data_IF_561852663746
#
_entry.id   IF_561852663746
#
_cell.length_a   1.000
_cell.length_b   1.000
_cell.length_c   1.000
_cell.angle_alpha   90.00
_cell.angle_beta   90.00
_cell.angle_gamma   90.00
#
_symmetry.space_group_name_H-M   'P 1'
#
loop_
_entity.id
_entity.type
_entity.pdbx_description
1 polymer ?
#
# COMPACT_ATOMS: atom_id res chain seq x y z
N UNK A 1 19.81 -39.22 6.69
CA UNK A 1 18.49 -38.40 7.00
C UNK A 1 17.95 -37.80 6.01
N UNK A 2 16.25 -37.74 5.80
CA UNK A 2 15.80 -37.02 4.94
C UNK A 2 15.88 -35.50 5.53
N UNK A 3 16.17 -35.00 4.18
CA UNK A 3 16.36 -33.20 4.33
C UNK A 3 14.41 -32.76 4.61
N UNK A 4 14.92 -32.09 5.48
CA UNK A 4 13.57 -31.37 5.88
C UNK A 4 13.25 -30.29 5.18
N UNK A 5 12.66 -30.05 3.73
CA UNK A 5 12.51 -29.14 3.13
C UNK A 5 11.96 -27.90 4.18
N UNK A 6 12.67 -26.33 4.48
CA UNK A 6 11.84 -25.31 4.85
C UNK A 6 10.36 -25.25 4.23
N UNK A 7 9.46 -24.58 4.76
CA UNK A 7 7.80 -23.70 4.01
C UNK A 7 8.55 -23.19 3.39
N UNK A 8 7.94 -22.93 2.03
CA UNK A 8 8.34 -21.64 1.06
C UNK A 8 6.85 -20.91 1.38
N UNK A 9 7.96 -19.60 2.19
CA UNK A 9 7.32 -18.36 2.54
C UNK A 9 5.91 -18.16 1.16
N UNK A 10 5.02 -18.08 1.47
CA UNK A 10 3.84 -17.62 0.53
C UNK A 10 4.39 -16.01 -0.28
N UNK A 11 5.05 -16.04 -1.24
CA UNK A 11 5.05 -14.44 -1.46
C UNK A 11 3.92 -13.49 -1.64
N UNK A 12 4.23 -12.58 -0.32
CA UNK A 12 3.41 -11.44 -0.32
C UNK A 12 3.25 -10.98 -1.87
N UNK A 13 2.05 -10.54 -2.03
CA UNK A 13 1.64 -10.01 -3.69
C UNK A 13 2.28 -8.83 -3.61
N UNK A 14 2.15 -7.77 -2.16
CA UNK A 14 2.62 -6.43 -2.15
C UNK A 14 3.23 -6.21 -1.14
N UNK A 15 4.26 -5.33 -1.31
CA UNK A 15 5.35 -5.42 -0.01
C UNK A 15 5.87 -3.73 0.42
N UNK A 16 5.48 -3.14 1.49
CA UNK A 16 5.79 -1.70 1.76
C UNK A 16 7.35 -1.46 1.57
N UNK A 17 7.91 -0.62 0.94
CA UNK A 17 9.26 -0.01 0.73
C UNK A 17 9.37 1.19 0.68
N UNK A 18 11.17 1.73 1.40
CA UNK A 18 11.19 2.85 1.51
C UNK A 18 12.48 3.18 0.47
N UNK A 19 12.75 4.44 -0.06
CA UNK A 19 13.57 4.73 -0.89
C UNK A 19 14.13 6.21 -0.46
N UNK A 20 15.01 5.70 -0.09
CA UNK A 20 15.94 7.27 0.36
C UNK A 20 15.88 8.42 -0.38
N UNK A 21 16.06 9.66 -0.31
CA UNK A 21 15.76 10.57 -1.44
C UNK A 21 17.61 11.50 -1.01
N UNK A 22 17.66 12.15 -1.82
CA UNK A 22 19.11 12.98 -1.97
C UNK A 22 18.72 14.14 -0.81
N UNK A 23 17.60 14.45 -0.80
CA UNK A 23 17.32 15.32 1.13
C UNK A 23 17.43 14.43 2.09
N UNK A 24 17.51 13.70 2.33
CA UNK A 24 18.10 12.52 3.56
C UNK A 24 16.16 12.17 3.85
N UNK A 25 15.20 12.56 3.23
CA UNK A 25 13.79 11.81 3.38
C UNK A 25 13.60 10.27 2.92
N UNK A 26 13.11 9.43 3.33
CA UNK A 26 12.12 8.21 2.46
C UNK A 26 11.25 8.67 2.33
N UNK A 27 11.23 8.02 0.90
CA UNK A 27 9.85 8.25 0.15
C UNK A 27 9.21 7.10 -0.02
N UNK A 28 8.16 6.25 0.84
CA UNK A 28 7.18 4.96 0.72
C UNK A 28 6.74 4.89 -0.41
N UNK A 29 6.52 3.27 -1.07
CA UNK A 29 6.00 2.70 -2.19
C UNK A 29 5.62 1.28 -1.84
N UNK A 30 4.59 1.04 -2.66
CA UNK A 30 4.25 -0.70 -2.74
C UNK A 30 5.14 -0.98 -3.97
N UNK A 31 5.99 -2.27 -3.70
CA UNK A 31 6.12 -3.23 -4.85
C UNK A 31 5.14 -4.25 -4.94
N UNK A 32 3.99 -4.22 -5.99
CA UNK A 32 3.14 -5.25 -6.38
C UNK A 32 4.03 -5.68 -7.32
N UNK A 33 3.48 -7.23 -7.30
CA UNK A 33 3.95 -8.48 -7.80
C UNK A 33 2.95 -9.58 -8.58
N UNK A 34 2.28 -9.06 -9.41
CA UNK A 34 0.89 -9.95 -9.63
C UNK A 34 0.91 -10.35 -11.77
N UNK A 35 0.81 -11.54 -11.95
CA UNK A 35 0.76 -11.50 -13.39
C UNK A 35 2.47 -12.17 -14.15
N UNK A 36 3.40 -12.29 -13.34
CA UNK A 36 4.90 -12.35 -13.46
C UNK A 36 4.89 -10.80 -14.01
N UNK A 37 4.52 -9.84 -13.36
CA UNK A 37 4.70 -8.51 -13.87
C UNK A 37 4.81 -7.79 -12.51
N UNK A 38 6.15 -7.17 -12.43
CA UNK A 38 5.94 -5.93 -11.57
C UNK A 38 6.30 -4.25 -11.11
N UNK A 39 5.26 -4.16 -10.77
CA UNK A 39 4.84 -2.21 -10.71
C UNK A 39 4.88 -1.72 -9.10
N UNK A 40 5.24 -0.28 -9.44
CA UNK A 40 5.49 0.36 -8.58
C UNK A 40 4.70 1.81 -8.15
N UNK A 41 4.06 1.28 -6.98
CA UNK A 41 2.98 2.84 -6.61
C UNK A 41 3.59 3.21 -5.62
N UNK A 42 4.15 4.62 -5.78
CA UNK A 42 4.46 5.44 -4.83
C UNK A 42 3.49 6.58 -4.37
N UNK A 43 3.30 5.94 -2.84
CA UNK A 43 2.56 6.55 -2.18
C UNK A 43 2.64 8.19 -1.60
N UNK A 44 3.54 8.94 -2.63
CA UNK A 44 3.92 10.15 -2.01
C UNK A 44 3.62 10.78 -0.17
N UNK A 45 4.05 9.34 -0.02
CA UNK A 45 4.38 9.26 1.65
C UNK A 45 5.67 9.52 1.99
N UNK A 46 6.71 10.55 2.75
CA UNK A 46 7.74 10.61 3.08
C UNK A 46 8.28 10.62 4.33
N UNK A 47 9.09 9.73 5.01
CA UNK A 47 9.50 9.93 6.18
C UNK A 47 10.22 10.77 6.30
N UNK A 48 10.53 12.11 7.42
CA UNK A 48 11.38 12.84 7.67
C UNK A 48 12.83 12.05 8.79
N UNK A 49 13.68 12.72 8.30
CA UNK A 49 15.09 12.38 9.60
C UNK A 49 14.39 12.19 10.36
N UNK A 50 14.48 11.78 11.81
CA UNK A 50 13.88 11.53 12.86
C UNK A 50 15.08 12.39 13.99
N UNK A 51 14.96 13.82 13.95
CA UNK A 51 15.61 14.53 14.24
C UNK A 51 14.72 15.47 16.03
N UNK A 52 13.52 15.17 15.85
CA UNK A 52 12.47 15.68 17.12
C UNK A 52 11.33 14.56 17.30
N UNK A 53 11.04 14.50 18.58
CA UNK A 53 10.00 13.73 19.09
C UNK A 53 8.64 14.30 18.11
N UNK A 54 8.35 15.04 17.66
CA UNK A 54 7.14 15.58 16.65
C UNK A 54 7.67 14.48 15.12
N UNK A 55 8.68 14.80 14.97
CA UNK A 55 8.95 13.93 13.87
C UNK A 55 8.64 12.74 13.95
N UNK A 56 9.23 12.02 15.18
CA UNK A 56 9.06 10.66 15.57
C UNK A 56 7.32 10.45 15.24
N UNK A 57 6.46 11.09 15.62
CA UNK A 57 5.32 10.81 16.00
C UNK A 57 4.36 11.17 14.81
N UNK A 58 5.12 11.90 13.86
CA UNK A 58 4.23 11.97 12.26
C UNK A 58 5.06 10.93 11.56
N UNK A 59 6.23 10.49 11.65
CA UNK A 59 6.33 9.13 10.66
C UNK A 59 5.78 7.84 11.09
N UNK A 60 5.86 8.20 12.66
CA UNK A 60 4.09 6.99 13.22
C UNK A 60 2.89 7.25 12.56
N UNK A 61 2.35 8.52 12.18
CA UNK A 61 1.30 8.92 11.55
C UNK A 61 1.13 8.30 9.97
N UNK A 62 2.48 8.90 9.57
CA UNK A 62 2.56 8.41 7.81
C UNK A 62 2.80 7.03 7.86
N UNK A 63 3.60 6.08 8.55
CA UNK A 63 3.49 4.64 8.75
C UNK A 63 1.90 4.21 8.38
N UNK A 64 1.36 4.07 9.87
CA UNK A 64 -0.03 3.85 9.98
C UNK A 64 -1.25 4.39 8.51
N UNK A 65 -0.69 5.04 8.02
CA UNK A 65 -1.32 5.39 7.09
C UNK A 65 -1.15 4.85 5.54
N UNK A 66 0.15 4.66 5.49
CA UNK A 66 1.17 3.69 4.97
C UNK A 66 0.69 1.98 4.47
N UNK A 67 0.58 1.53 5.79
CA UNK A 67 0.20 0.36 6.03
C UNK A 67 -1.43 -0.13 5.44
N UNK A 68 -2.18 1.07 5.93
CA UNK A 68 -3.72 1.34 5.32
C UNK A 68 -3.82 1.06 4.35
N UNK A 69 -3.07 1.92 3.39
CA UNK A 69 -2.76 1.52 2.19
C UNK A 69 -2.32 0.48 1.32
N UNK A 70 -1.51 -0.11 2.06
CA UNK A 70 -0.89 -1.55 2.03
C UNK A 70 -1.98 -2.63 2.13
N UNK A 71 -2.75 -2.20 3.14
CA UNK A 71 -3.72 -3.18 3.39
C UNK A 71 -5.09 -3.04 2.28
N UNK A 72 -5.46 -2.00 2.28
CA UNK A 72 -6.63 -1.40 0.70
C UNK A 72 -5.71 -2.15 -0.34
N UNK A 73 -5.08 -2.23 -0.96
CA UNK A 73 -4.23 -2.48 -2.10
C UNK A 73 -4.39 -4.02 -1.87
N UNK A 74 -4.14 -5.05 -1.21
CA UNK A 74 -4.56 -6.27 -1.02
C UNK A 74 -5.87 -6.83 -0.96
N UNK A 75 -6.79 -5.96 -0.26
CA UNK A 75 -7.84 -6.08 -0.65
C UNK A 75 -8.77 -6.05 -2.30
N UNK A 76 -8.12 -4.82 -2.90
CA UNK A 76 -8.47 -4.86 -4.35
C UNK A 76 -8.18 -5.61 -5.16
N UNK A 77 -6.51 -6.16 -4.66
CA UNK A 77 -6.26 -7.31 -5.88
C UNK A 77 -6.74 -8.58 -5.84
N UNK A 78 -6.93 -9.20 -4.06
CA UNK A 78 -7.89 -10.33 -4.12
C UNK A 78 -9.23 -9.98 -4.68
N UNK A 79 -10.32 -8.73 -4.60
CA UNK A 79 -11.34 -8.67 -4.92
C UNK A 79 -11.23 -8.42 -6.58
N UNK A 80 -10.46 -8.06 -7.25
CA UNK A 80 -10.34 -8.41 -8.51
C UNK A 80 -9.48 -9.93 -8.98
N UNK A 81 -8.83 -10.27 -8.73
CA UNK A 81 -8.76 -12.11 -8.75
C UNK A 81 -10.24 -12.66 -8.57
N UNK A 82 -11.48 -12.30 -7.60
CA UNK A 82 -12.40 -12.87 -7.15
C UNK A 82 -13.21 -12.57 -8.40
N UNK A 83 -12.97 -11.43 -8.88
CA UNK A 83 -14.06 -10.56 -9.90
C UNK A 83 -15.31 -10.02 -9.06
N UNK A 84 -15.28 -9.70 -7.41
CA UNK A 84 -16.30 -8.86 -6.74
C UNK A 84 -15.81 -7.81 -7.05
N UNK A 85 -16.70 -7.03 -7.88
CA UNK A 85 -17.33 -5.40 -8.22
C UNK A 85 -17.70 -5.28 -7.33
N UNK A 86 -17.08 -4.36 -5.99
CA UNK A 86 -17.58 -3.50 -4.99
C UNK A 86 -18.53 -2.36 -5.30
N UNK A 87 -19.62 -2.39 -6.49
CA UNK A 87 -20.16 -1.22 -6.38
C UNK A 87 -20.40 -0.36 -5.44
N UNK A 88 -19.51 1.18 -5.62
CA UNK A 88 -19.28 2.36 -4.72
C UNK A 88 -21.07 2.87 -4.75
N UNK A 89 -21.08 2.60 -3.31
CA UNK A 89 -22.70 3.22 -3.22
C UNK A 89 -22.98 4.62 -3.10
N UNK A 90 -23.68 5.12 -4.48
CA UNK A 90 -23.63 6.44 -5.04
C UNK A 90 -24.63 7.08 -4.12
N UNK A 91 -24.71 8.23 -3.31
CA UNK A 91 -25.50 8.79 -3.03
C UNK A 91 -26.78 9.40 -3.54
N UNK A 92 -27.78 9.39 -3.65
CA UNK A 92 -28.76 10.01 -4.48
C UNK A 92 -28.46 11.73 -4.30
N UNK A 93 -28.28 12.00 -3.71
CA UNK A 93 -28.13 13.68 -3.90
C UNK A 93 -26.45 14.20 -5.23
N UNK A 94 -25.52 13.23 -4.86
CA UNK A 94 -24.61 13.25 -5.84
C UNK A 94 -25.30 13.21 -7.59
N UNK A 95 -25.66 12.11 -7.59
CA UNK A 95 -26.54 11.68 -8.69
C UNK A 95 -27.41 12.42 -9.27
N UNK A 96 -28.34 13.28 -8.66
CA UNK A 96 -29.12 14.52 -8.86
C UNK A 96 -28.27 15.62 -9.49
N UNK A 97 -27.23 15.99 -8.66
CA UNK A 97 -26.00 17.17 -9.28
C UNK A 97 -25.98 16.79 -10.82
N UNK A 98 -25.72 15.61 -11.57
CA UNK A 98 -25.09 15.18 -12.56
C UNK A 98 -26.03 15.61 -13.63
N UNK A 99 -27.29 15.90 -13.69
CA UNK A 99 -28.21 16.25 -14.40
C UNK A 99 -29.17 17.96 -14.60
N UNK A 100 -28.60 19.02 -13.59
CA UNK A 100 -28.48 19.99 -13.57
C UNK A 100 -28.37 21.14 -14.66
#
# INVERSE_FOLDING_TARGET
MPRIKKPTKVKEPVRLRAKKLADGSQSLYLDIYRFGKRTYEYLKLYLIPETDNNARRQNQATMNAANAIKSKRIIELTNGEAGIETKERVYLLDWMNTYK
#
